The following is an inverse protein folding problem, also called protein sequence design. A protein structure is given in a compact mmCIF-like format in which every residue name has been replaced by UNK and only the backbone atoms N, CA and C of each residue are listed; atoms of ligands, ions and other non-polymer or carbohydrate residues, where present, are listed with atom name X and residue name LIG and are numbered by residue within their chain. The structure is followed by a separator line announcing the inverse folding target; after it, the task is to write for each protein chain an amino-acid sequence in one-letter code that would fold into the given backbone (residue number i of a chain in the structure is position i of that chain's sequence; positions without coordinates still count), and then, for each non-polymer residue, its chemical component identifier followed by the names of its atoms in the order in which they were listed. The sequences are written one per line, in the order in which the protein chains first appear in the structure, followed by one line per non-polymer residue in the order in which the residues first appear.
data_IF_952767364802
#
_entry.id   IF_952767364802
#
_cell.length_a   1.000
_cell.length_b   1.000
_cell.length_c   1.000
_cell.angle_alpha   90.00
_cell.angle_beta   90.00
_cell.angle_gamma   90.00
#
_symmetry.space_group_name_H-M   'P 1'
#
loop_
_entity.id
_entity.type
_entity.pdbx_description
1 polymer ?
#
# COMPACT_ATOMS: atom_id res chain seq x y z
N UNK A 1 -50.11 -6.60 29.79
CA UNK A 1 -49.92 -6.98 28.72
C UNK A 1 -48.91 -5.94 28.80
N UNK A 2 -47.79 -6.84 28.93
CA UNK A 2 -46.27 -6.18 29.25
C UNK A 2 -45.89 -6.01 27.85
N UNK A 3 -45.03 -5.11 27.54
CA UNK A 3 -44.10 -4.93 26.26
C UNK A 3 -42.80 -5.28 26.31
N UNK A 4 -42.25 -6.44 25.99
CA UNK A 4 -40.65 -6.68 26.05
C UNK A 4 -39.85 -5.76 25.55
N UNK A 5 -39.06 -4.99 25.89
CA UNK A 5 -37.79 -4.21 25.17
C UNK A 5 -36.84 -5.18 24.31
N UNK A 6 -37.08 -4.68 22.88
CA UNK A 6 -35.85 -5.10 22.03
C UNK A 6 -35.15 -4.74 22.79
N UNK A 7 -33.97 -6.02 23.53
CA UNK A 7 -32.59 -5.75 23.74
C UNK A 7 -31.80 -5.65 22.53
N UNK A 8 -31.32 -4.39 22.66
CA UNK A 8 -30.04 -3.81 21.72
C UNK A 8 -28.95 -4.81 21.95
N UNK A 9 -28.81 -5.65 20.60
CA UNK A 9 -27.60 -6.10 20.70
C UNK A 9 -26.71 -5.59 20.23
N UNK A 10 -25.73 -5.38 21.53
CA UNK A 10 -24.32 -4.47 21.54
C UNK A 10 -23.28 -5.33 20.93
N UNK A 11 -22.92 -4.81 19.67
CA UNK A 11 -22.34 -5.32 18.50
C UNK A 11 -20.58 -5.51 19.20
N UNK A 12 -20.99 -7.00 19.52
CA UNK A 12 -19.34 -7.77 20.50
C UNK A 12 -18.16 -7.09 19.36
N UNK A 13 -17.32 -6.03 20.21
CA UNK A 13 -16.28 -5.15 18.74
C UNK A 13 -15.71 -6.46 17.97
N UNK A 14 -16.02 -6.93 16.79
CA UNK A 14 -14.99 -8.26 16.09
C UNK A 14 -14.13 -7.60 15.63
N UNK A 15 -13.32 -7.41 15.95
CA UNK A 15 -12.18 -6.69 15.62
C UNK A 15 -10.72 -7.21 16.58
N UNK A 16 -11.21 -7.63 17.56
CA UNK A 16 -10.25 -8.24 18.47
C UNK A 16 -9.15 -9.04 18.18
N UNK A 17 -10.12 -9.95 17.30
CA UNK A 17 -10.22 -11.60 17.09
C UNK A 17 -9.85 -12.12 15.94
N UNK A 18 -9.18 -10.61 14.59
CA UNK A 18 -9.13 -11.17 13.72
C UNK A 18 -7.76 -11.78 13.82
N UNK A 19 -7.44 -12.43 12.94
CA UNK A 19 -6.22 -13.75 12.79
C UNK A 19 -5.13 -12.47 11.90
N UNK A 20 -4.03 -12.59 12.05
CA UNK A 20 -2.64 -12.13 11.38
C UNK A 20 -1.80 -13.64 11.00
N UNK A 21 -1.47 -13.22 9.70
CA UNK A 21 -0.69 -14.11 9.10
C UNK A 21 1.21 -14.25 8.46
N UNK A 22 1.67 -14.91 9.30
CA UNK A 22 3.01 -14.63 9.01
C UNK A 22 3.55 -14.55 7.59
N UNK A 23 4.86 -14.33 7.23
CA UNK A 23 4.61 -14.21 5.54
C UNK A 23 5.18 -15.56 5.39
N UNK A 24 5.28 -16.66 5.87
CA UNK A 24 5.05 -18.40 5.59
C UNK A 24 4.00 -18.51 5.13
N UNK A 25 3.11 -18.30 6.23
CA UNK A 25 1.36 -18.97 5.84
C UNK A 25 1.10 -18.06 4.92
N UNK A 26 1.31 -16.81 4.57
CA UNK A 26 0.70 -16.31 3.32
C UNK A 26 1.03 -16.60 1.84
N UNK A 27 2.38 -17.18 1.85
CA UNK A 27 2.98 -17.81 0.44
C UNK A 27 2.07 -19.33 0.53
N UNK A 28 2.32 -20.36 1.55
CA UNK A 28 1.53 -21.22 1.86
C UNK A 28 0.52 -21.40 1.44
N UNK A 29 -0.20 -20.17 1.79
CA UNK A 29 -1.84 -20.03 0.84
C UNK A 29 -1.93 -19.89 -0.26
N UNK A 30 -0.84 -19.11 -0.68
CA UNK A 30 -0.91 -18.95 -2.33
C UNK A 30 -0.96 -20.03 -3.01
N UNK A 31 0.26 -20.69 -2.44
CA UNK A 31 0.58 -22.15 -2.94
C UNK A 31 -0.95 -23.17 -3.47
N UNK A 32 -0.95 -23.30 -2.13
CA UNK A 32 -2.75 -24.01 -2.06
C UNK A 32 -3.82 -23.33 -2.97
N UNK A 33 -3.78 -21.74 -2.95
CA UNK A 33 -5.05 -21.23 -3.87
C UNK A 33 -4.48 -22.07 -5.57
N UNK A 34 -3.61 -21.21 -5.83
CA UNK A 34 -3.24 -21.31 -7.14
C UNK A 34 -2.54 -23.04 -7.83
N UNK A 35 -2.56 -23.71 -7.09
CA UNK A 35 -2.08 -25.28 -6.89
C UNK A 35 -3.45 -25.94 -6.90
N UNK A 36 -3.14 -26.74 -5.79
CA UNK A 36 -4.76 -27.65 -5.72
C UNK A 36 -6.10 -27.11 -5.61
N UNK A 37 -6.34 -25.65 -5.90
CA UNK A 37 -7.43 -24.99 -5.86
C UNK A 37 -7.67 -24.58 -7.29
N UNK A 38 -6.81 -24.69 -8.02
CA UNK A 38 -6.85 -24.02 -9.01
C UNK A 38 -7.31 -22.97 -9.60
N UNK A 39 -7.20 -21.98 -8.52
CA UNK A 39 -7.41 -20.46 -8.66
C UNK A 39 -6.33 -19.89 -9.71
N UNK A 40 -6.53 -18.97 -11.02
CA UNK A 40 -5.30 -18.38 -11.60
C UNK A 40 -4.96 -17.29 -10.70
N UNK A 41 -3.23 -17.21 -11.23
CA UNK A 41 -3.02 -15.96 -10.79
C UNK A 41 -3.65 -14.49 -11.15
N UNK A 42 -4.11 -14.79 -12.47
CA UNK A 42 -4.69 -13.71 -12.95
C UNK A 42 -6.11 -13.46 -12.25
N UNK A 43 -6.85 -14.91 -11.98
CA UNK A 43 -7.77 -14.00 -10.90
C UNK A 43 -8.10 -14.32 -9.65
N UNK A 44 -7.01 -13.87 -9.32
CA UNK A 44 -6.48 -13.79 -7.38
C UNK A 44 -6.06 -12.17 -8.15
N UNK A 45 -5.22 -12.21 -8.16
CA UNK A 45 -4.98 -10.55 -8.49
C UNK A 45 -5.88 -9.90 -9.10
N UNK A 46 -7.11 -10.19 -9.90
CA UNK A 46 -8.27 -9.07 -10.03
C UNK A 46 -9.10 -8.58 -8.92
N UNK A 47 -8.78 -10.14 -8.54
CA UNK A 47 -10.04 -9.44 -7.36
C UNK A 47 -9.56 -9.36 -6.32
N UNK A 48 -7.79 -9.04 -5.86
CA UNK A 48 -7.24 -8.63 -5.12
C UNK A 48 -7.10 -6.58 -5.50
N UNK A 49 -6.85 -6.45 -6.36
CA UNK A 49 -6.78 -4.86 -7.09
C UNK A 49 -8.16 -4.51 -7.43
N UNK A 50 -9.26 -5.17 -7.58
CA UNK A 50 -10.22 -4.69 -7.02
C UNK A 50 -11.38 -4.64 -5.53
N UNK A 51 -10.28 -5.02 -5.11
CA UNK A 51 -10.75 -5.02 -3.43
C UNK A 51 -10.00 -3.49 -2.49
N UNK A 52 -8.85 -3.92 -3.12
CA UNK A 52 -8.25 -2.15 -3.19
C UNK A 52 -8.70 -0.82 -3.85
N UNK A 53 -9.16 -0.95 -4.77
CA UNK A 53 -9.92 0.10 -5.70
C UNK A 53 -10.88 0.35 -4.86
N UNK A 54 -11.82 -0.71 -4.24
CA UNK A 54 -13.29 -0.72 -3.38
C UNK A 54 -13.03 0.04 -2.19
N UNK A 55 -11.85 -0.24 -1.38
CA UNK A 55 -11.80 0.83 -0.46
C UNK A 55 -11.08 1.96 -0.30
N UNK A 56 -10.21 2.33 -1.38
CA UNK A 56 -10.27 3.70 -1.71
C UNK A 56 -11.50 4.85 -1.73
N UNK A 57 -12.24 3.95 -3.22
CA UNK A 57 -13.97 4.45 -3.01
C UNK A 57 -14.69 4.07 -2.35
N UNK A 58 -14.65 3.43 -1.30
CA UNK A 58 -14.80 3.56 0.32
C UNK A 58 -15.23 4.96 0.81
N UNK A 59 -13.78 5.41 0.62
CA UNK A 59 -13.25 6.16 1.75
C UNK A 59 -13.23 7.95 1.04
N UNK A 60 -12.57 7.63 -0.26
CA UNK A 60 -11.91 9.02 -0.63
C UNK A 60 -12.91 9.28 -1.81
N UNK A 61 -14.52 9.89 -1.83
CA UNK A 61 -14.95 9.89 -2.80
C UNK A 61 -14.33 10.69 -4.35
N UNK A 62 -14.34 10.41 -5.16
CA UNK A 62 -13.84 10.50 -6.30
C UNK A 62 -14.14 12.04 -6.84
N UNK A 63 -15.08 13.07 -6.61
CA UNK A 63 -15.60 14.23 -7.04
C UNK A 63 -15.06 14.94 -5.58
N UNK A 64 -14.21 14.61 -4.39
CA UNK A 64 -13.13 15.25 -3.32
C UNK A 64 -11.60 15.09 -3.73
N UNK A 65 -11.63 13.65 -4.10
CA UNK A 65 -10.12 13.44 -4.04
C UNK A 65 -10.08 12.37 -5.51
N UNK A 66 -9.34 13.53 -6.47
CA UNK A 66 -9.22 12.94 -7.81
C UNK A 66 -8.52 12.26 -8.35
N UNK A 67 -7.19 12.71 -8.11
CA UNK A 67 -5.83 12.75 -8.51
C UNK A 67 -5.62 11.45 -7.80
N UNK A 68 -4.99 9.97 -8.39
CA UNK A 68 -4.38 9.36 -7.84
C UNK A 68 -2.97 9.19 -8.57
N UNK A 69 -2.01 9.02 -8.38
CA UNK A 69 -0.73 7.54 -8.30
C UNK A 69 -0.90 6.21 -7.97
N UNK A 70 -0.78 5.74 -8.80
CA UNK A 70 -0.26 3.87 -8.48
C UNK A 70 1.34 4.22 -8.65
N UNK A 71 1.75 3.44 -7.66
CA UNK A 71 3.30 2.94 -7.66
C UNK A 71 3.47 1.30 -7.58
N UNK A 72 3.61 1.07 -9.02
CA UNK A 72 3.87 -0.67 -9.41
C UNK A 72 4.88 -1.25 -9.35
N UNK A 73 5.36 -1.95 -8.26
CA UNK A 73 6.60 -2.71 -8.53
C UNK A 73 6.62 -3.86 -9.57
N UNK A 74 7.87 -4.44 -9.45
CA UNK A 74 8.10 -5.96 -10.75
C UNK A 74 7.37 -7.00 -10.19
N UNK A 75 6.84 -7.08 -9.27
CA UNK A 75 6.09 -8.61 -8.67
C UNK A 75 4.61 -8.38 -8.55
N UNK A 76 4.04 -9.36 -7.85
CA UNK A 76 2.46 -9.64 -8.09
C UNK A 76 1.64 -8.59 -7.15
N UNK A 77 2.63 -7.52 -6.05
CA UNK A 77 2.01 -6.38 -5.54
C UNK A 77 1.79 -5.56 -6.89
N UNK A 78 2.91 -5.18 -7.64
CA UNK A 78 2.71 -4.54 -9.09
C UNK A 78 1.41 -4.17 -10.05
N UNK A 79 1.14 -5.84 -10.22
CA UNK A 79 0.19 -6.30 -10.60
C UNK A 79 -1.33 -6.33 -9.97
N UNK A 80 -1.16 -6.21 -8.54
CA UNK A 80 -2.48 -6.01 -8.13
C UNK A 80 -2.85 -4.38 -8.58
N UNK A 81 -1.54 -2.89 -8.00
CA UNK A 81 -1.57 -1.94 -8.24
C UNK A 81 -2.17 -1.90 -10.04
N UNK A 82 -1.61 -2.39 -11.06
CA UNK A 82 -2.22 -2.15 -12.10
C UNK A 82 -3.41 -2.43 -12.35
N UNK A 83 -4.36 -3.29 -12.04
CA UNK A 83 -5.35 -4.06 -11.75
C UNK A 83 -6.22 -2.76 -10.54
N UNK A 84 -5.50 -2.36 -9.65
CA UNK A 84 -6.66 -1.37 -8.84
C UNK A 84 -6.37 -0.44 -9.55
N UNK A 85 -5.37 0.15 -10.31
CA UNK A 85 -5.35 1.39 -11.27
C UNK A 85 -6.57 1.52 -12.64
N UNK A 86 -6.65 0.52 -12.96
CA UNK A 86 -7.67 0.17 -14.10
C UNK A 86 -9.02 -0.07 -13.39
N UNK A 87 -9.03 -0.02 -12.36
CA UNK A 87 -10.91 -0.46 -11.77
C UNK A 87 -10.86 1.51 -11.00
N UNK A 88 -10.01 2.00 -10.41
CA UNK A 88 -10.03 3.08 -9.89
C UNK A 88 -10.19 3.96 -11.48
N UNK A 89 -9.86 3.61 -12.48
CA UNK A 89 -10.21 4.81 -13.56
C UNK A 89 -11.67 4.39 -13.77
N UNK A 90 -11.98 3.31 -14.09
CA UNK A 90 -13.55 3.06 -14.20
C UNK A 90 -14.02 3.42 -12.82
N UNK A 91 -13.94 3.76 -11.82
CA UNK A 91 -14.92 4.88 -10.72
C UNK A 91 -14.37 5.72 -10.91
N UNK A 92 -13.76 6.63 -11.92
CA UNK A 92 -13.97 8.16 -12.62
C UNK A 92 -12.86 8.84 -11.43
N UNK A 93 -12.11 8.02 -10.91
CA UNK A 93 -10.75 9.20 -10.86
C UNK A 93 -9.56 9.73 -11.86
N UNK A 94 -8.97 10.19 -12.15
CA UNK A 94 -8.04 11.27 -12.67
C UNK A 94 -6.73 10.22 -12.67
N UNK A 95 -6.16 9.16 -12.91
CA UNK A 95 -5.41 8.04 -12.88
C UNK A 95 -3.91 8.45 -13.29
N UNK A 96 -2.63 8.76 -12.86
CA UNK A 96 -1.22 7.84 -13.15
C UNK A 96 -0.66 6.96 -12.43
N UNK A 97 0.08 6.08 -13.20
CA UNK A 97 0.99 4.86 -13.27
C UNK A 97 2.05 5.37 -13.15
N UNK A 98 2.87 4.92 -12.32
CA UNK A 98 4.44 4.53 -12.16
C UNK A 98 5.22 3.13 -12.14
N UNK A 99 5.73 2.73 -13.50
CA UNK A 99 5.85 1.27 -12.76
C UNK A 99 7.30 1.27 -13.76
N UNK A 100 8.30 1.66 -12.90
CA UNK A 100 9.78 1.83 -13.28
C UNK A 100 10.55 0.53 -13.71
N UNK A 101 10.18 -0.89 -13.28
CA UNK A 101 10.67 -1.87 -13.57
C UNK A 101 9.28 -2.64 -13.77
N UNK A 102 9.37 -2.49 -15.24
CA UNK A 102 8.31 -3.43 -15.58
C UNK A 102 8.40 -5.33 -15.49
N UNK A 103 7.40 -5.98 -15.61
CA UNK A 103 7.75 -7.77 -15.03
C UNK A 103 7.52 -8.17 -16.79
N UNK A 104 8.61 -8.75 -17.23
CA UNK A 104 8.52 -9.18 -18.46
C UNK A 104 7.66 -10.46 -18.54
N UNK A 105 6.61 -10.57 -18.73
CA UNK A 105 5.54 -11.79 -18.63
C UNK A 105 4.02 -11.26 -19.15
N UNK A 106 3.67 -12.04 -20.12
CA UNK A 106 2.34 -11.79 -20.38
C UNK A 106 1.20 -11.32 -20.02
N UNK A 107 0.99 -11.63 -18.74
CA UNK A 107 -0.04 -10.98 -17.61
C UNK A 107 0.06 -10.20 -17.57
N UNK A 108 1.12 -9.47 -17.31
CA UNK A 108 1.60 -7.59 -17.11
C UNK A 108 1.67 -7.38 -18.08
N UNK A 109 2.14 -7.45 -18.99
CA UNK A 109 2.19 -6.92 -20.98
C UNK A 109 0.36 -6.42 -20.83
N UNK A 110 -0.44 -7.78 -20.86
CA UNK A 110 -1.85 -7.04 -20.97
C UNK A 110 -2.32 -6.36 -19.74
N UNK A 111 -2.08 -5.99 -18.46
CA UNK A 111 -2.27 -4.82 -17.47
C UNK A 111 -2.14 -3.80 -18.06
N UNK A 112 -0.57 -3.28 -18.76
CA UNK A 112 -0.40 -2.30 -19.11
C UNK A 112 -1.02 -1.56 -20.28
N UNK A 113 -1.29 -2.50 -21.54
CA UNK A 113 -2.03 -2.08 -22.50
C UNK A 113 -3.38 -1.85 -22.14
N UNK A 114 -4.26 -2.89 -21.22
CA UNK A 114 -5.17 -2.06 -20.83
C UNK A 114 -5.37 -0.87 -20.16
N UNK A 115 -4.79 -0.26 -19.65
CA UNK A 115 -4.05 0.63 -18.63
C UNK A 115 -4.08 1.99 -20.02
N UNK A 116 -3.04 1.69 -20.94
CA UNK A 116 -2.78 2.61 -22.12
C UNK A 116 -3.99 2.81 -22.77
N UNK A 117 -4.74 1.67 -23.45
CA UNK A 117 -6.07 1.71 -23.94
C UNK A 117 -7.23 2.66 -23.39
N UNK A 118 -7.36 2.95 -21.98
CA UNK A 118 -7.65 3.70 -21.13
C UNK A 118 -6.96 5.45 -21.39
N UNK A 119 -6.05 5.42 -22.14
CA UNK A 119 -5.27 6.98 -22.27
C UNK A 119 -4.95 7.12 -20.30
N UNK A 120 -4.54 6.01 -20.15
CA UNK A 120 -3.61 6.26 -18.27
C UNK A 120 -2.53 6.71 -18.85
N UNK A 121 -2.19 8.16 -18.24
CA UNK A 121 -0.41 8.61 -18.40
C UNK A 121 0.69 7.20 -17.30
N UNK A 122 1.48 7.08 -17.74
CA UNK A 122 2.67 6.38 -17.25
C UNK A 122 3.30 7.08 -17.52
N UNK A 123 3.86 7.31 -16.00
CA UNK A 123 5.21 8.70 -15.72
C UNK A 123 6.20 7.89 -15.18
N UNK A 124 7.22 8.34 -15.45
CA UNK A 124 8.69 7.95 -14.96
C UNK A 124 9.02 8.45 -13.12
N UNK A 125 9.98 7.97 -12.82
CA UNK A 125 10.22 8.37 -11.41
C UNK A 125 11.11 9.60 -11.90
N UNK A 126 11.49 10.17 -12.82
CA UNK A 126 12.12 11.49 -12.61
C UNK A 126 10.60 12.23 -13.38
N UNK A 127 9.69 12.54 -13.78
CA UNK A 127 8.77 13.26 -14.25
C UNK A 127 8.09 13.32 -12.77
N UNK A 128 8.05 12.86 -11.32
CA UNK A 128 7.18 12.72 -10.23
C UNK A 128 8.18 13.93 -9.72
N UNK A 129 7.85 14.42 -8.72
CA UNK A 129 7.91 15.39 -7.88
C UNK A 129 8.79 14.80 -6.86
N UNK A 130 9.49 15.69 -6.05
CA UNK A 130 10.18 15.03 -4.57
C UNK A 130 8.88 15.10 -3.56
N UNK A 131 7.61 15.86 -3.84
CA UNK A 131 6.69 16.42 -2.98
C UNK A 131 5.33 15.96 -3.90
N UNK A 132 4.83 14.64 -3.62
CA UNK A 132 3.90 14.10 -4.48
C UNK A 132 2.72 14.56 -4.14
N UNK A 133 2.60 15.05 -2.97
CA UNK A 133 1.18 16.09 -1.96
C UNK A 133 0.81 17.06 -2.84
N UNK A 134 1.13 17.54 -3.83
CA UNK A 134 1.01 18.83 -4.32
C UNK A 134 0.27 18.51 -5.71
N UNK A 135 0.69 16.94 -6.53
CA UNK A 135 0.44 16.49 -7.46
C UNK A 135 -0.84 15.73 -7.54
N UNK A 136 -0.87 14.40 -6.46
CA UNK A 136 -1.73 13.74 -6.04
C UNK A 136 -2.29 13.79 -4.84
N UNK A 137 -3.71 13.71 -4.56
CA UNK A 137 -4.44 13.31 -3.22
C UNK A 137 -4.29 11.94 -2.67
N UNK A 138 -4.14 10.72 -3.37
CA UNK A 138 -4.11 9.38 -3.61
C UNK A 138 -3.31 8.98 -3.91
N UNK A 139 -2.08 7.94 -2.77
CA UNK A 139 -1.50 7.52 -3.73
C UNK A 139 -1.32 5.63 -3.55
N UNK A 140 -1.22 4.89 -4.14
CA UNK A 140 -1.26 3.84 -4.16
C UNK A 140 0.06 2.76 -3.98
N UNK A 141 0.81 2.68 -3.24
CA UNK A 141 1.71 1.83 -2.82
C UNK A 141 1.98 0.23 -3.21
N UNK A 142 2.24 -0.21 -4.22
CA UNK A 142 1.99 -1.32 -4.90
C UNK A 142 3.74 -1.74 -4.80
N UNK A 143 4.31 -1.36 -4.32
CA UNK A 143 5.85 -0.93 -4.80
C UNK A 143 6.21 -2.09 -3.66
N UNK A 144 6.21 -2.15 -2.61
CA UNK A 144 6.19 -2.86 -1.29
C UNK A 144 5.56 -3.64 -0.80
N UNK A 145 4.18 -4.13 -1.35
CA UNK A 145 3.00 -4.81 -1.09
C UNK A 145 2.06 -4.03 -0.20
N UNK A 146 0.88 -5.04 -0.25
CA UNK A 146 -0.15 -5.28 0.87
C UNK A 146 -0.39 -6.04 1.48
N UNK A 147 -1.42 -6.39 2.92
CA UNK A 147 -1.93 -7.87 2.99
C UNK A 147 -3.25 -8.29 2.24
N UNK A 148 -3.06 -9.22 1.94
CA UNK A 148 -4.99 -10.02 1.26
C UNK A 148 -4.44 -11.20 1.90
N UNK A 149 -6.25 -11.86 2.51
CA UNK A 149 -7.02 -12.94 2.59
C UNK A 149 -6.86 -12.60 4.30
N UNK A 150 -5.68 -12.12 4.96
CA UNK A 150 -5.44 -12.00 5.90
C UNK A 150 -4.69 -10.78 6.64
N UNK A 151 -4.67 -10.25 7.60
CA UNK A 151 -3.54 -9.18 7.81
C UNK A 151 -2.31 -9.91 7.76
N UNK A 152 -1.20 -9.56 7.34
CA UNK A 152 0.13 -9.89 7.99
C UNK A 152 0.73 -9.12 9.18
N UNK A 153 1.46 -10.08 9.84
CA UNK A 153 1.87 -9.71 11.31
C UNK A 153 2.14 -8.66 11.24
N UNK A 154 2.90 -7.51 10.23
CA UNK A 154 3.33 -6.25 9.92
C UNK A 154 2.21 -5.54 9.86
N UNK A 155 0.76 -5.70 10.00
CA UNK A 155 -0.32 -5.21 10.21
C UNK A 155 -0.85 -4.60 11.30
N UNK A 156 -0.31 -5.52 12.08
CA UNK A 156 -0.57 -5.15 13.53
C UNK A 156 -0.38 -3.88 14.17
N UNK A 157 0.72 -3.07 13.54
CA UNK A 157 1.65 -2.22 14.00
C UNK A 157 0.87 -0.62 12.78
N UNK A 158 0.08 -0.73 12.28
CA UNK A 158 -0.85 0.12 11.57
C UNK A 158 -1.41 1.11 12.32
N UNK A 159 -1.17 2.20 12.28
CA UNK A 159 -1.62 3.11 12.91
C UNK A 159 -2.19 4.36 11.87
N UNK A 160 -2.63 4.48 10.98
CA UNK A 160 -3.71 4.75 9.37
C UNK A 160 -4.96 4.76 10.26
N UNK A 161 -5.16 5.83 9.88
CA UNK A 161 -6.59 6.25 10.23
C UNK A 161 -7.86 4.88 9.51
N UNK A 162 -7.43 4.43 8.29
CA UNK A 162 -8.32 3.21 7.69
C UNK A 162 -7.55 2.15 7.14
N UNK A 163 -8.20 0.74 7.65
CA UNK A 163 -7.14 -0.17 7.49
C UNK A 163 -8.80 -0.88 6.81
N UNK A 164 -8.21 -1.83 6.00
CA UNK A 164 -9.11 -2.39 5.55
C UNK A 164 -8.40 -4.12 5.10
N UNK A 165 -9.64 -5.21 5.11
CA UNK A 165 -9.48 -6.23 5.13
C UNK A 165 -9.74 -6.76 3.53
N UNK A 166 -9.19 -7.20 2.08
CA UNK A 166 -10.08 -7.01 1.28
C UNK A 166 -9.13 -8.92 0.51
N UNK A 167 -9.96 -9.39 -0.32
CA UNK A 167 -9.60 -10.32 -0.96
C UNK A 167 -10.96 -11.78 -0.65
N UNK A 168 -12.15 -11.13 -0.63
CA UNK A 168 -13.27 -12.28 -0.56
C UNK A 168 -13.29 -13.21 -1.39
N UNK A 169 -11.94 -13.88 -1.44
CA UNK A 169 -12.09 -15.42 -2.15
C UNK A 169 -11.40 -16.92 -1.44
N UNK A 170 -11.22 -16.49 0.27
CA UNK A 170 -10.30 -17.93 0.66
C UNK A 170 -11.75 -18.68 0.73
N UNK A 171 -11.60 -19.84 0.45
CA UNK A 171 -12.60 -20.91 0.71
C UNK A 171 -12.49 -20.99 2.02
N UNK A 172 -13.63 -22.08 2.75
CA UNK A 172 -13.48 -22.74 4.15
C UNK A 172 -12.74 -23.52 4.52
N UNK A 173 -12.05 -24.52 3.45
CA UNK A 173 -11.08 -25.32 3.79
C UNK A 173 -9.89 -24.32 3.88
N UNK A 174 -9.12 -23.44 3.84
CA UNK A 174 -8.50 -22.66 4.03
C UNK A 174 -8.33 -22.32 5.49
N UNK A 175 -9.82 -21.77 5.82
CA UNK A 175 -9.91 -21.16 7.23
C UNK A 175 -10.10 -22.01 8.11
N UNK A 176 -10.32 -23.15 8.32
CA UNK A 176 -10.45 -24.57 8.60
C UNK A 176 -9.15 -24.52 8.84
N UNK A 177 -8.02 -24.69 7.73
CA UNK A 177 -6.97 -25.49 8.14
C UNK A 177 -5.95 -24.58 9.18
N UNK A 178 -6.07 -23.23 8.37
CA UNK A 178 -5.26 -22.30 9.10
C UNK A 178 -5.75 -21.20 10.78
N UNK A 179 -7.18 -22.22 10.86
CA UNK A 179 -7.81 -21.69 12.27
C UNK A 179 -8.00 -20.12 12.12
N UNK A 180 -8.48 -19.55 10.80
CA UNK A 180 -8.56 -17.81 10.30
C UNK A 180 -9.56 -17.78 11.00
N UNK A 181 -9.51 -16.54 11.36
CA UNK A 181 -10.66 -15.64 12.46
C UNK A 181 -10.93 -14.50 11.03
N UNK A 182 -11.73 -14.44 10.20
CA UNK A 182 -12.05 -13.39 9.41
C UNK A 182 -13.27 -13.06 9.39
N UNK A 183 -13.25 -10.94 9.50
CA UNK A 183 -14.27 -10.63 9.70
C UNK A 183 -15.43 -11.21 8.49
N UNK A 184 -16.94 -10.95 8.91
CA UNK A 184 -17.84 -11.01 7.56
C UNK A 184 -17.86 -9.74 6.61
N UNK A 185 -17.95 -9.66 5.67
CA UNK A 185 -17.93 -8.80 4.46
C UNK A 185 -19.17 -8.68 4.11
N UNK A 186 -19.60 -7.18 4.18
CA UNK A 186 -21.16 -6.76 4.25
C UNK A 186 -21.34 -6.76 2.80
N UNK A 187 -22.76 -7.39 2.30
CA UNK A 187 -23.36 -7.43 0.88
C UNK A 187 -22.79 -8.30 -0.20
N UNK A 188 -22.13 -7.18 -0.78
CA UNK A 188 -21.24 -7.76 -2.15
C UNK A 188 -19.55 -7.36 -1.96
N UNK A 189 -19.68 -6.71 -1.00
CA UNK A 189 -18.10 -5.84 -0.87
C UNK A 189 -17.15 -6.91 -0.80
N UNK A 190 -15.89 -6.38 -1.72
CA UNK A 190 -14.89 -6.88 -1.99
C UNK A 190 -13.64 -7.22 -0.84
N UNK A 191 -14.15 -6.14 0.43
CA UNK A 191 -13.64 -5.52 1.19
C UNK A 191 -14.08 -5.46 2.54
N UNK A 192 -13.58 -5.45 3.40
CA UNK A 192 -14.01 -4.91 4.86
C UNK A 192 -12.85 -4.08 5.54
N UNK A 193 -13.71 -2.80 6.41
CA UNK A 193 -12.90 -1.95 7.17
C UNK A 193 -12.69 -2.90 8.43
N UNK A 194 -11.14 -2.91 8.91
CA UNK A 194 -10.79 -3.83 10.68
C UNK A 194 -9.79 -2.82 10.83
N UNK A 195 -10.09 -3.02 12.12
CA UNK A 195 -9.43 -1.86 13.53
C UNK A 195 -10.31 -1.09 13.85
N UNK A 196 -9.95 -0.65 14.93
CA UNK A 196 -10.82 0.10 16.11
C UNK A 196 -11.09 1.50 14.88
N UNK A 197 -11.70 1.90 14.66
CA UNK A 197 -12.13 3.77 14.34
C UNK A 197 -11.54 4.43 15.28
N UNK A 198 -10.39 5.80 14.92
CA UNK A 198 -9.84 6.70 15.51
C UNK A 198 -10.95 7.33 16.53
N UNK A 199 -10.63 7.12 17.68
CA UNK A 199 -11.29 8.07 19.00
C UNK A 199 -10.34 9.11 18.73
N UNK A 200 -10.49 10.19 18.14
CA UNK A 200 -9.45 11.58 18.12
C UNK A 200 -10.48 12.31 19.37
N UNK A 201 -9.60 12.61 20.43
CA UNK A 201 -9.92 13.23 21.66
C UNK A 201 -9.13 14.37 20.91
N UNK A 202 -9.32 15.60 20.11
CA UNK A 202 -8.95 16.61 20.18
C UNK A 202 -8.64 17.18 21.22
N UNK A 203 -9.63 17.43 22.48
CA UNK A 203 -9.26 17.80 23.34
C UNK A 203 -7.61 17.79 24.20
N UNK A 204 -7.01 16.95 23.88
CA UNK A 204 -5.76 16.20 24.56
C UNK A 204 -4.69 16.65 23.55
N UNK A 205 -4.88 16.86 22.53
CA UNK A 205 -3.58 17.65 21.75
C UNK A 205 -3.37 19.13 22.35
N UNK A 206 -4.07 19.73 22.84
CA UNK A 206 -3.71 21.49 23.39
C UNK A 206 -2.54 21.31 24.74
N UNK A 207 -2.39 21.00 25.25
CA UNK A 207 -2.02 20.73 26.75
C UNK A 207 -0.77 20.92 26.84
N UNK A 208 0.12 19.69 26.28
CA UNK A 208 1.44 19.36 26.54
C UNK A 208 2.88 19.48 25.46
N UNK A 209 2.88 20.27 24.86
CA UNK A 209 3.52 20.97 23.96
C UNK A 209 4.57 21.93 24.19
N UNK A 210 5.24 21.63 25.18
CA UNK A 210 6.41 23.00 26.01
C UNK A 210 7.46 22.23 24.89
N UNK A 211 7.96 23.19 24.30
CA UNK A 211 9.27 23.13 23.21
C UNK A 211 10.52 23.04 24.05
N UNK A 212 11.40 22.43 24.21
CA UNK A 212 12.90 22.26 24.58
C UNK A 212 13.23 23.39 23.81
N UNK A 213 13.76 24.68 24.15
CA UNK A 213 14.89 25.79 23.89
C UNK A 213 15.97 24.80 23.27
N UNK A 214 16.65 24.57 22.02
CA UNK A 214 17.89 24.07 21.42
C UNK A 214 18.46 24.93 21.02
N UNK A 215 19.46 25.26 21.59
CA UNK A 215 20.65 25.73 21.72
C UNK A 215 21.15 26.03 20.19
N UNK A 216 21.50 26.95 19.69
CA UNK A 216 21.47 27.17 18.18
C UNK A 216 23.06 26.83 17.86
N UNK A 217 24.04 26.75 18.97
CA UNK A 217 25.41 26.54 19.03
C UNK A 217 26.29 24.88 18.45
N UNK A 218 25.04 23.86 18.42
CA UNK A 218 25.56 22.56 17.59
C UNK A 218 24.92 22.02 16.59
N UNK A 219 24.88 22.64 15.24
CA UNK A 219 24.30 22.43 14.07
C UNK A 219 25.87 22.30 13.81
N UNK A 220 26.53 21.42 12.87
CA UNK A 220 27.70 21.78 12.10
C UNK A 220 26.99 21.76 10.83
N UNK A 221 27.62 22.82 9.93
CA UNK A 221 27.06 23.39 8.23
C UNK A 221 27.67 22.31 7.48
N UNK A 222 26.34 21.54 7.21
CA UNK A 222 26.24 20.98 6.06
C UNK A 222 26.39 19.41 5.51
N UNK A 223 25.86 18.45 6.14
CA UNK A 223 25.91 16.89 5.79
C UNK A 223 26.36 16.78 4.61
N UNK A 224 26.42 17.29 3.76
CA UNK A 224 27.03 17.16 2.16
C UNK A 224 28.77 16.55 1.80
N UNK A 225 29.41 17.33 3.09
CA UNK A 225 31.22 17.03 2.95
C UNK A 225 31.47 15.32 3.48
N UNK A 226 30.21 14.12 4.09
CA UNK A 226 31.10 12.86 3.97
C UNK A 226 31.07 12.35 2.59
N UNK A 227 29.96 13.35 1.72
CA UNK A 227 30.61 12.17 0.27
C UNK A 227 31.30 12.21 -0.89
N UNK A 228 32.00 13.68 -0.22
CA UNK A 228 33.13 13.74 -1.59
C UNK A 228 34.56 13.30 -1.10
N UNK A 229 34.49 12.25 0.28
CA UNK A 229 35.58 11.93 0.67
C UNK A 229 35.31 10.21 0.66
N UNK A 230 34.28 9.46 0.30
CA UNK A 230 34.36 8.38 -0.14
C UNK A 230 34.12 7.80 -1.52
N UNK A 231 33.89 8.90 -2.57
CA UNK A 231 33.70 8.76 -3.97
C UNK A 231 35.25 8.22 -4.77
N UNK A 232 35.81 9.39 -4.27
CA UNK A 232 37.47 9.61 -4.82
C UNK A 232 38.34 8.41 -4.38
N UNK A 233 38.04 7.29 -3.30
CA UNK A 233 39.01 6.29 -3.13
C UNK A 233 37.96 5.09 -3.79
N UNK A 234 36.99 5.05 -4.31
CA UNK A 234 36.33 4.18 -4.82
C UNK A 234 36.60 3.82 -6.23
N UNK A 235 36.44 4.74 -7.02
CA UNK A 235 36.70 5.45 -8.14
C UNK A 235 38.41 4.62 -9.29
N UNK A 236 39.13 4.36 -8.21
CA UNK A 236 40.33 3.27 -8.62
C UNK A 236 40.45 2.25 -8.81
N UNK A 237 39.44 1.34 -7.80
CA UNK A 237 39.51 -0.02 -8.07
C UNK A 237 38.61 -0.76 -8.46
N UNK A 238 37.35 0.33 -9.62
CA UNK A 238 36.17 -0.53 -10.52
C UNK A 238 36.45 -0.58 -11.71
N UNK A 239 37.84 -0.49 -12.07
CA UNK A 239 37.51 -1.12 -13.71
C UNK A 239 37.26 -2.31 -14.33
N UNK A 240 37.13 -2.97 -13.45
CA UNK A 240 37.08 -4.12 -13.56
C UNK A 240 35.80 -5.74 -13.51
N UNK A 241 34.25 -4.70 -13.30
CA UNK A 241 33.23 -5.73 -13.56
C UNK A 241 32.04 -5.23 -14.04
N UNK A 242 32.11 -6.20 -14.87
CA UNK A 242 30.68 -6.35 -15.38
C UNK A 242 29.20 -5.84 -15.25
N UNK A 243 28.41 -5.27 -16.40
CA UNK A 243 27.49 -5.07 -16.87
C UNK A 243 26.21 -6.03 -16.47
N UNK A 244 25.86 -6.44 -15.03
CA UNK A 244 24.85 -7.42 -14.71
C UNK A 244 25.05 -6.37 -13.48
N UNK A 245 25.88 -6.10 -12.95
CA UNK A 245 25.70 -5.64 -11.51
C UNK A 245 25.53 -3.91 -11.23
N UNK A 246 25.46 -3.47 -12.73
CA UNK A 246 25.21 -2.24 -12.85
C UNK A 246 23.59 -2.08 -13.18
N UNK A 247 22.96 -2.68 -13.51
CA UNK A 247 21.50 -2.96 -13.44
C UNK A 247 20.71 -3.08 -12.46
N UNK A 248 21.22 -3.69 -11.08
CA UNK A 248 20.49 -3.68 -9.62
C UNK A 248 20.63 -2.54 -9.05
N UNK A 249 21.86 -2.04 -9.47
CA UNK A 249 22.02 -0.50 -8.63
C UNK A 249 21.08 0.24 -8.57
N UNK A 250 20.70 0.80 -10.19
CA UNK A 250 19.84 1.39 -10.94
C UNK A 250 18.23 1.26 -9.79
N UNK A 251 17.77 -0.06 -9.94
CA UNK A 251 16.05 -0.07 -9.62
C UNK A 251 16.26 0.08 -8.33
N UNK A 252 17.61 -0.52 -7.18
CA UNK A 252 17.59 -0.54 -6.17
C UNK A 252 17.65 0.97 -5.79
N UNK A 253 17.74 2.05 -6.37
CA UNK A 253 18.16 3.52 -6.31
C UNK A 253 16.77 4.29 -6.15
N UNK A 254 16.01 3.53 -7.41
CA UNK A 254 14.53 4.01 -7.81
C UNK A 254 14.00 3.61 -6.88
N UNK A 255 14.17 2.39 -6.07
CA UNK A 255 13.28 1.96 -4.81
C UNK A 255 13.31 2.94 -3.65
N UNK A 256 14.74 3.22 -3.38
CA UNK A 256 14.91 4.11 -2.24
C UNK A 256 14.64 5.70 -2.58
N UNK A 257 14.49 6.31 -3.68
CA UNK A 257 13.97 7.18 -4.23
C UNK A 257 12.44 7.39 -3.94
N UNK A 258 11.57 6.28 -4.62
CA UNK A 258 10.51 5.96 -3.93
C UNK A 258 9.60 6.08 -2.54
N UNK A 259 10.54 5.36 -1.91
CA UNK A 259 10.93 5.46 -0.58
C UNK A 259 10.82 6.99 0.29
N UNK A 260 12.14 7.73 0.10
CA UNK A 260 12.23 8.64 0.28
C UNK A 260 10.77 9.60 0.42
N UNK A 261 10.19 9.79 -1.14
CA UNK A 261 9.31 10.56 -1.37
C UNK A 261 8.05 10.45 -0.60
N UNK A 262 7.35 8.70 -0.56
CA UNK A 262 6.42 8.37 0.42
C UNK A 262 7.13 8.66 2.24
N UNK A 263 8.16 8.46 2.12
CA UNK A 263 8.76 8.79 3.91
C UNK A 263 8.51 10.62 4.30
N UNK A 264 8.64 11.17 3.11
CA UNK A 264 8.43 12.83 3.10
C UNK A 264 6.80 12.55 3.48
N UNK A 265 6.07 12.26 2.46
CA UNK A 265 4.37 12.43 2.97
C UNK A 265 4.07 12.19 4.04
N UNK A 266 4.62 11.24 4.75
CA UNK A 266 4.38 10.55 5.98
C UNK A 266 4.63 11.51 7.43
N UNK A 267 5.69 12.25 6.90
CA UNK A 267 6.15 13.58 7.79
C UNK A 267 5.09 14.33 8.09
N UNK A 268 4.53 15.34 7.38
CA UNK A 268 3.67 16.21 7.09
C UNK A 268 1.61 15.42 7.57
N UNK A 269 1.58 15.11 8.15
CA UNK A 269 0.69 14.40 9.38
C UNK A 269 -1.02 15.32 8.68
N UNK A 270 -1.04 16.54 8.40
CA UNK A 270 -2.46 16.65 7.74
C UNK A 270 -3.00 16.73 6.23
N UNK A 271 -1.38 15.78 5.49
CA UNK A 271 -1.15 15.30 4.15
C UNK A 271 -1.80 14.01 4.15
N UNK A 272 -0.93 13.04 5.33
CA UNK A 272 -1.40 11.39 5.88
C UNK A 272 -2.73 11.08 5.59
N UNK A 273 -4.05 11.89 6.25
CA UNK A 273 -4.78 11.24 6.95
C UNK A 273 -5.29 11.45 5.32
N UNK A 274 -5.05 12.00 4.10
CA UNK A 274 -5.66 12.07 2.95
C UNK A 274 -5.52 10.65 2.10
N UNK A 275 -4.12 9.72 2.29
CA UNK A 275 -3.42 8.65 2.18
C UNK A 275 -3.20 7.33 2.24
N UNK A 276 -4.35 6.67 1.65
CA UNK A 276 -4.45 5.10 2.33
C UNK A 276 -3.42 4.44 0.96
N UNK A 277 -2.08 4.79 2.38
CA UNK A 277 -1.37 3.71 2.52
C UNK A 277 -1.50 2.24 2.13
N UNK A 278 -1.82 1.42 1.61
CA UNK A 278 -1.88 0.40 1.85
C UNK A 278 -0.70 -0.32 1.63
N UNK A 279 0.18 -0.04 2.60
CA UNK A 279 1.95 -0.20 2.60
C UNK A 279 1.58 -1.99 3.44
N UNK A 280 2.34 -3.13 3.62
CA UNK A 280 3.25 -3.90 4.01
C UNK A 280 4.11 -3.72 4.52
N UNK A 281 4.32 -2.72 5.22
CA UNK A 281 5.35 -2.64 6.29
C UNK A 281 5.25 -1.77 7.38
#
# INVERSE_FOLDING_TARGET
MASRPVSSLQSLNTWDSISYLSQREAAEIDDILMGPLGFSVDQLMELAGLSVATAIAEVYRSTEYNRVLAICGPGNNGGDGLVAARHLHHFGYNLSVCYPKRTPKPLYDGLVTQLESLCVPFLSVEDLSMDLSNDFDILVDAMFGFSFRAPKLCAKRFCGPHHFLGGRFVPPSIVDKYKLQLPPYPGTSMCVRIGKPSQIDISALRENYISPEFLEDQVEDDPFNQIDREDRSRDEIEESIGARQRRDSRFSRIKLAMKRRIALLRKNREQVERFLLLSSK
#
